data_IF_441352239861
#
_entry.id   IF_441352239861
#
_cell.length_a   1.000
_cell.length_b   1.000
_cell.length_c   1.000
_cell.angle_alpha   90.00
_cell.angle_beta   90.00
_cell.angle_gamma   90.00
#
_symmetry.space_group_name_H-M   'P 1'
#
loop_
_entity.id
_entity.type
_entity.pdbx_description
1 polymer ?
#
# COMPACT_ATOMS: atom_id res chain seq x y z
N UNK A 1 1.05 -26.27 -19.50
CA UNK A 1 0.71 -25.23 -20.37
C UNK A 1 1.15 -24.79 -21.22
N UNK A 2 1.25 -24.71 -22.41
CA UNK A 2 2.47 -23.90 -23.38
C UNK A 2 1.26 -22.21 -23.42
N UNK A 3 2.12 -21.11 -23.20
CA UNK A 3 1.63 -19.84 -22.84
C UNK A 3 1.29 -19.59 -24.27
N UNK A 4 0.26 -18.60 -25.35
CA UNK A 4 0.35 -18.74 -26.43
C UNK A 4 0.66 -17.36 -26.67
N UNK A 5 1.30 -16.96 -27.46
CA UNK A 5 2.31 -15.70 -28.32
C UNK A 5 1.25 -14.48 -27.92
N UNK A 6 0.04 -15.03 -27.86
CA UNK A 6 -0.94 -13.48 -27.48
C UNK A 6 -0.98 -13.26 -26.30
N UNK A 7 -1.17 -14.30 -25.57
CA UNK A 7 -0.95 -13.91 -24.23
C UNK A 7 0.61 -13.33 -23.36
N UNK A 8 1.42 -13.69 -24.06
CA UNK A 8 2.86 -13.24 -23.89
C UNK A 8 3.22 -11.75 -24.08
N UNK A 9 2.02 -11.37 -25.36
CA UNK A 9 2.41 -10.07 -25.88
C UNK A 9 1.30 -9.25 -25.29
N UNK A 10 0.22 -9.50 -24.78
CA UNK A 10 -1.09 -8.68 -23.72
C UNK A 10 -0.13 -8.63 -22.54
N UNK A 11 0.50 -9.83 -21.94
CA UNK A 11 1.24 -9.37 -20.26
C UNK A 11 2.38 -8.88 -20.75
N UNK A 12 3.13 -8.29 -21.57
CA UNK A 12 3.99 -7.19 -21.57
C UNK A 12 3.66 -6.43 -22.03
N UNK A 13 2.46 -5.95 -23.06
CA UNK A 13 1.98 -4.83 -23.42
C UNK A 13 1.49 -4.08 -21.92
N UNK A 14 0.31 -4.79 -21.22
CA UNK A 14 -0.18 -4.50 -20.05
C UNK A 14 0.64 -3.92 -19.28
N UNK A 15 1.63 -4.57 -18.85
CA UNK A 15 2.60 -4.14 -17.52
C UNK A 15 3.26 -3.12 -17.79
N UNK A 16 3.82 -3.01 -19.47
CA UNK A 16 3.98 -1.69 -19.49
C UNK A 16 3.22 -0.62 -19.95
N UNK A 17 1.89 -0.58 -19.65
CA UNK A 17 1.36 0.46 -19.44
C UNK A 17 0.63 1.16 -18.32
N UNK A 18 0.66 -0.07 -17.49
CA UNK A 18 0.34 -0.12 -16.10
C UNK A 18 1.98 0.29 -15.37
N UNK A 19 2.97 0.26 -15.89
CA UNK A 19 4.57 0.66 -15.52
C UNK A 19 4.59 2.10 -15.57
N UNK A 20 4.14 2.74 -17.19
CA UNK A 20 4.04 3.74 -17.37
C UNK A 20 3.21 5.02 -17.05
N UNK A 21 1.51 4.66 -16.80
CA UNK A 21 0.64 5.20 -16.13
C UNK A 21 0.66 5.48 -14.70
N UNK A 22 1.42 4.51 -13.99
CA UNK A 22 1.81 4.10 -12.43
C UNK A 22 2.81 5.03 -12.08
N UNK A 23 3.93 4.71 -13.00
CA UNK A 23 5.05 5.48 -13.03
C UNK A 23 4.69 7.23 -12.88
N UNK A 24 3.98 7.66 -14.17
CA UNK A 24 3.84 9.37 -13.86
C UNK A 24 2.64 9.56 -12.91
N UNK A 25 2.11 8.88 -12.19
CA UNK A 25 1.09 9.24 -10.95
C UNK A 25 2.16 9.39 -10.03
N UNK A 26 2.63 8.06 -9.80
CA UNK A 26 3.77 8.17 -8.44
C UNK A 26 4.82 9.37 -8.80
N UNK A 27 5.55 9.27 -10.01
CA UNK A 27 6.21 10.74 -9.99
C UNK A 27 5.78 11.93 -9.73
N UNK A 28 4.71 12.36 -10.44
CA UNK A 28 3.65 13.14 -10.15
C UNK A 28 3.30 13.69 -8.47
N UNK A 29 2.63 12.77 -7.90
CA UNK A 29 2.36 12.81 -6.54
C UNK A 29 3.54 12.95 -5.74
N UNK A 30 4.08 11.89 -5.57
CA UNK A 30 5.57 11.88 -4.51
C UNK A 30 6.61 12.70 -4.64
N UNK A 31 7.05 13.08 -5.95
CA UNK A 31 8.19 14.26 -6.49
C UNK A 31 7.77 15.69 -6.78
N UNK A 32 6.47 15.95 -6.84
CA UNK A 32 6.12 17.00 -7.22
C UNK A 32 4.94 17.33 -6.51
N UNK A 33 3.67 16.57 -5.80
CA UNK A 33 3.16 17.20 -4.91
C UNK A 33 3.33 16.98 -3.17
N UNK A 34 3.57 15.95 -2.72
CA UNK A 34 3.74 15.26 -1.62
C UNK A 34 4.41 16.75 -1.25
N UNK A 35 6.17 16.37 -1.74
CA UNK A 35 7.20 17.51 -1.27
C UNK A 35 6.48 18.89 -0.80
N UNK A 36 5.50 19.26 -1.60
CA UNK A 36 5.13 20.90 -1.48
C UNK A 36 4.70 21.35 -0.64
N UNK A 37 3.68 20.17 0.20
CA UNK A 37 3.27 20.61 1.55
C UNK A 37 4.14 20.87 2.65
N UNK A 38 5.46 20.73 2.16
CA UNK A 38 6.51 21.23 3.24
C UNK A 38 7.51 21.96 2.46
N UNK A 39 7.04 22.84 1.57
CA UNK A 39 7.93 23.85 0.92
C UNK A 39 7.24 25.22 0.86
N UNK A 40 7.84 26.14 0.94
CA UNK A 40 7.14 27.88 0.91
C UNK A 40 7.23 28.20 -0.35
N UNK A 41 6.94 27.58 -1.38
CA UNK A 41 6.92 28.38 -2.79
C UNK A 41 5.61 27.67 -3.31
N UNK A 42 4.52 29.36 -3.91
CA UNK A 42 3.34 29.16 -4.94
C UNK A 42 3.76 28.38 -5.62
N UNK A 43 3.10 27.67 -6.91
CA UNK A 43 2.71 27.05 -7.96
C UNK A 43 1.92 27.04 -8.53
N UNK A 44 1.43 27.50 -9.79
CA UNK A 44 0.87 28.13 -10.95
C UNK A 44 -0.19 26.45 -10.95
N UNK A 45 0.30 24.92 -11.15
CA UNK A 45 -0.76 23.92 -11.24
C UNK A 45 -1.23 23.63 -10.40
N UNK A 46 -0.98 24.16 -8.87
CA UNK A 46 -2.15 23.89 -7.56
C UNK A 46 -3.60 24.40 -7.95
N UNK A 47 -4.17 25.39 -9.28
CA UNK A 47 -5.48 25.60 -9.41
C UNK A 47 -5.86 24.60 -10.23
N UNK A 48 -5.24 23.42 -10.51
CA UNK A 48 -5.42 22.40 -11.01
C UNK A 48 -5.65 21.12 -10.05
N UNK A 49 -5.31 21.20 -9.12
CA UNK A 49 -5.63 20.00 -8.21
C UNK A 49 -7.36 19.99 -7.63
N UNK A 50 -7.59 18.69 -6.92
CA UNK A 50 -8.91 19.05 -6.35
C UNK A 50 -8.38 19.24 -5.32
N UNK A 51 -9.34 19.79 -5.14
CA UNK A 51 -9.36 19.75 -2.70
C UNK A 51 -9.45 18.46 -2.36
N UNK A 52 -8.38 17.87 -1.69
CA UNK A 52 -7.96 16.88 -1.05
C UNK A 52 -7.06 16.91 0.19
N UNK A 53 -7.20 15.67 1.56
CA UNK A 53 -6.30 15.74 2.60
C UNK A 53 -4.69 15.58 2.11
N UNK A 54 -3.48 15.79 3.04
CA UNK A 54 -2.53 15.74 1.85
C UNK A 54 -2.51 14.20 1.95
N UNK A 55 -2.28 12.96 2.98
CA UNK A 55 -2.66 11.43 3.26
C UNK A 55 -3.22 10.70 2.06
N UNK A 56 -4.21 11.84 1.29
CA UNK A 56 -4.52 11.03 -0.05
C UNK A 56 -3.67 11.21 -2.01
N UNK A 57 -2.68 12.06 -1.23
CA UNK A 57 -1.94 12.47 -2.21
C UNK A 57 -0.79 11.51 -2.04
N UNK A 58 -0.29 11.21 -0.74
CA UNK A 58 1.12 10.39 -0.05
C UNK A 58 0.52 8.82 -0.50
N UNK A 59 -0.81 8.45 -0.74
CA UNK A 59 -1.50 7.47 -0.72
C UNK A 59 -1.26 7.56 -2.04
N UNK A 60 -1.38 8.15 -3.54
CA UNK A 60 -1.19 8.13 -4.65
C UNK A 60 0.17 7.95 -5.18
N UNK A 61 1.05 8.83 -4.69
CA UNK A 61 2.28 8.70 -4.44
C UNK A 61 3.28 7.47 -4.32
N UNK A 62 2.77 6.76 -3.31
CA UNK A 62 3.05 4.92 -3.00
C UNK A 62 2.79 4.23 -3.43
N UNK A 63 0.76 4.19 -3.88
CA UNK A 63 0.54 3.07 -4.68
C UNK A 63 1.17 3.75 -6.10
N UNK A 64 1.46 4.77 -7.10
CA UNK A 64 2.05 4.80 -8.43
C UNK A 64 3.23 3.92 -8.20
N UNK A 65 4.17 4.60 -7.11
CA UNK A 65 5.55 3.62 -7.18
C UNK A 65 5.90 2.65 -7.20
N UNK A 66 4.87 1.87 -6.14
CA UNK A 66 4.65 0.39 -5.57
C UNK A 66 4.10 -0.10 -7.25
N UNK A 67 3.48 0.08 -8.33
CA UNK A 67 2.63 -0.45 -9.47
C UNK A 67 3.76 -0.29 -10.05
N UNK A 68 4.82 1.02 -10.40
CA UNK A 68 5.77 1.56 -10.86
C UNK A 68 6.88 0.11 -10.94
N UNK A 69 7.73 -0.09 -9.96
CA UNK A 69 8.43 -0.90 -9.46
C UNK A 69 8.17 -2.74 -9.87
N UNK A 70 6.28 -2.58 -9.56
CA UNK A 70 6.02 -4.17 -9.83
C UNK A 70 5.77 -4.56 -10.91
N UNK A 71 5.13 -3.71 -11.97
CA UNK A 71 4.73 -3.54 -13.29
C UNK A 71 5.95 -3.64 -13.97
N UNK A 72 7.42 -2.68 -13.66
CA UNK A 72 8.13 -2.92 -14.47
C UNK A 72 9.02 -4.17 -14.16
N UNK A 73 9.01 -4.97 -13.15
CA UNK A 73 9.66 -6.29 -12.79
C UNK A 73 8.50 -6.70 -13.75
N UNK A 74 7.52 -7.25 -14.28
CA UNK A 74 6.06 -7.69 -14.80
C UNK A 74 6.44 -7.59 -16.30
N UNK A 75 7.08 -6.52 -16.56
CA UNK A 75 7.24 -5.91 -17.86
C UNK A 75 8.63 -6.67 -18.87
N UNK A 76 9.48 -6.38 -17.74
CA UNK A 76 10.44 -7.39 -18.05
C UNK A 76 10.97 -8.71 -18.08
N UNK A 77 10.12 -9.48 -17.16
CA UNK A 77 9.25 -11.07 -17.22
C UNK A 77 8.84 -11.52 -18.54
N UNK A 78 7.62 -10.64 -18.99
CA UNK A 78 6.98 -10.64 -20.16
C UNK A 78 8.01 -10.32 -21.07
N UNK A 79 8.56 -9.80 -21.64
CA UNK A 79 9.78 -9.14 -22.60
C UNK A 79 10.70 -10.79 -22.51
N UNK A 80 11.28 -11.39 -21.40
CA UNK A 80 11.76 -12.50 -21.52
C UNK A 80 10.90 -13.69 -22.23
N UNK A 81 9.57 -13.46 -21.59
CA UNK A 81 8.63 -14.86 -22.10
C UNK A 81 8.69 -14.68 -23.53
N UNK A 82 8.68 -13.25 -24.33
CA UNK A 82 8.77 -13.19 -25.50
C UNK A 82 9.74 -13.88 -26.36
N UNK A 83 11.47 -13.15 -25.50
CA UNK A 83 12.20 -13.71 -26.24
C UNK A 83 12.83 -15.27 -26.09
N UNK A 84 12.17 -15.42 -25.27
CA UNK A 84 12.23 -16.83 -24.89
C UNK A 84 10.93 -17.79 -25.00
N UNK A 85 10.66 -18.06 -26.39
CA UNK A 85 9.10 -18.63 -26.16
C UNK A 85 9.13 -19.97 -25.85
N UNK A 86 10.32 -20.89 -26.00
CA UNK A 86 9.85 -22.03 -25.32
C UNK A 86 10.18 -22.40 -23.42
N UNK A 87 10.37 -21.02 -22.97
CA UNK A 87 10.49 -21.29 -21.80
C UNK A 87 9.17 -20.26 -21.19
N UNK A 88 8.38 -21.02 -20.21
CA UNK A 88 7.07 -20.34 -19.73
C UNK A 88 7.35 -19.84 -18.05
N UNK A 89 8.38 -20.34 -17.39
CA UNK A 89 8.67 -19.58 -16.10
C UNK A 89 8.69 -18.25 -16.50
N UNK A 90 9.11 -17.46 -17.32
CA UNK A 90 9.00 -15.83 -17.11
C UNK A 90 7.87 -15.47 -17.57
N UNK A 91 6.87 -15.85 -18.31
CA UNK A 91 5.43 -15.67 -18.38
C UNK A 91 4.57 -15.98 -16.93
N UNK A 92 4.79 -17.12 -16.37
CA UNK A 92 4.29 -17.19 -14.79
C UNK A 92 4.40 -16.45 -13.99
N UNK A 93 6.29 -15.67 -14.07
CA UNK A 93 6.28 -14.41 -12.84
C UNK A 93 5.49 -13.34 -13.48
N UNK A 94 5.87 -13.27 -14.42
CA UNK A 94 4.81 -11.75 -15.09
C UNK A 94 3.25 -12.07 -14.66
N UNK A 95 2.54 -12.86 -15.28
CA UNK A 95 1.06 -13.18 -13.99
C UNK A 95 1.26 -13.00 -12.57
N UNK A 96 1.90 -13.83 -12.38
CA UNK A 96 1.90 -13.80 -10.82
C UNK A 96 2.37 -11.86 -10.07
N UNK A 97 3.08 -11.14 -11.03
CA UNK A 97 3.21 -9.56 -10.32
C UNK A 97 1.47 -9.42 -10.79
N UNK A 98 0.97 -9.48 -11.69
CA UNK A 98 -0.69 -8.94 -12.05
C UNK A 98 -1.45 -9.69 -10.84
N UNK A 99 -1.40 -10.49 -10.62
CA UNK A 99 -2.59 -10.94 -9.09
C UNK A 99 -1.89 -10.32 -7.91
N UNK A 100 -0.32 -9.98 -7.80
CA UNK A 100 0.01 -9.02 -6.46
C UNK A 100 -0.74 -8.18 -6.40
N UNK A 101 -0.33 -6.93 -7.72
CA UNK A 101 -1.09 -6.03 -8.00
C UNK A 101 -2.14 -6.04 -7.71
N UNK A 102 -3.29 -6.44 -8.65
CA UNK A 102 -4.17 -6.81 -8.15
C UNK A 102 -4.89 -6.98 -6.69
N UNK A 103 -4.03 -7.70 -5.60
CA UNK A 103 -4.30 -8.24 -4.42
C UNK A 103 -3.81 -6.52 -3.58
N UNK A 104 -2.93 -5.90 -3.76
CA UNK A 104 -2.44 -4.41 -3.53
C UNK A 104 -3.72 -3.89 -3.75
N UNK A 105 -3.98 -3.25 -4.97
CA UNK A 105 -5.33 -1.91 -5.22
C UNK A 105 -6.49 -2.71 -4.28
N UNK A 106 -7.17 -3.88 -4.52
CA UNK A 106 -7.94 -4.90 -4.02
C UNK A 106 -8.26 -4.06 -2.40
N UNK A 107 -6.89 -4.28 -1.83
CA UNK A 107 -6.78 -4.59 -0.07
C UNK A 107 -6.92 -2.28 0.08
N UNK A 108 -6.06 -1.78 -0.82
CA UNK A 108 -6.62 -0.59 -0.98
C UNK A 108 -7.66 0.37 -1.34
N UNK A 109 -8.26 -0.41 -1.95
CA UNK A 109 -9.60 0.00 -2.27
C UNK A 109 -10.49 -0.01 -1.16
N UNK A 110 -10.26 -1.59 -0.39
CA UNK A 110 -11.55 -1.90 0.57
C UNK A 110 -10.98 -1.03 1.69
N UNK A 111 -9.55 -0.62 2.24
CA UNK A 111 -9.60 0.69 3.35
C UNK A 111 -9.70 1.71 3.37
N UNK A 112 -9.80 1.69 2.03
CA UNK A 112 -10.51 3.18 1.44
C UNK A 112 -11.93 3.33 1.42
N UNK A 113 -12.32 2.27 1.22
CA UNK A 113 -14.48 2.58 1.82
C UNK A 113 -14.46 2.43 3.17
N UNK A 114 -13.49 1.30 3.97
CA UNK A 114 -13.66 1.26 5.36
C UNK A 114 -13.05 2.27 6.20
N UNK A 115 -12.04 3.03 6.12
CA UNK A 115 -10.99 4.33 6.65
C UNK A 115 -11.96 5.44 6.36
N UNK A 116 -12.15 5.46 5.31
CA UNK A 116 -12.18 6.91 4.39
C UNK A 116 -13.54 7.31 3.82
N UNK A 117 -14.23 6.43 4.13
CA UNK A 117 -15.89 6.65 4.61
C UNK A 117 -16.59 7.79 4.63
N UNK A 118 -16.08 8.48 5.09
CA UNK A 118 -16.78 10.09 5.87
C UNK A 118 -16.05 11.27 5.47
N UNK A 119 -14.46 10.53 4.91
CA UNK A 119 -13.88 11.99 3.91
C UNK A 119 -14.10 11.95 2.72
N UNK A 120 -14.54 11.04 1.89
CA UNK A 120 -14.88 10.46 0.67
C UNK A 120 -16.17 11.36 0.24
N UNK A 121 -16.80 12.09 1.47
CA UNK A 121 -18.35 12.11 1.42
C UNK A 121 -18.95 13.39 1.15
N UNK A 122 -18.06 14.23 1.59
CA UNK A 122 -18.96 16.27 1.78
C UNK A 122 -20.08 15.67 2.10
N UNK A 123 -20.27 15.06 3.31
CA UNK A 123 -21.90 15.09 3.71
C UNK A 123 -23.05 14.60 2.95
N UNK A 124 -23.00 14.35 1.35
CA UNK A 124 -24.03 14.12 0.48
C UNK A 124 -24.23 12.91 -0.19
N UNK A 125 -22.75 12.20 -0.71
CA UNK A 125 -22.76 10.58 -1.37
C UNK A 125 -21.96 9.98 -0.81
N UNK A 126 -22.14 9.75 0.50
CA UNK A 126 -21.40 8.97 1.60
C UNK A 126 -20.71 7.52 1.39
N UNK A 127 -22.49 7.00 0.73
CA UNK A 127 -22.96 6.11 0.27
C UNK A 127 -21.81 5.65 -1.27
N UNK A 128 -21.96 6.36 -2.10
CA UNK A 128 -21.72 6.16 -3.44
C UNK A 128 -20.03 5.77 -3.40
N UNK A 129 -19.26 6.36 -3.11
CA UNK A 129 -17.97 6.75 -3.48
C UNK A 129 -17.75 4.92 -2.13
N UNK A 130 -18.11 4.81 -1.36
CA UNK A 130 -17.71 3.57 -0.44
C UNK A 130 -18.44 2.52 -1.45
N UNK A 131 -19.31 2.12 -1.91
CA UNK A 131 -19.94 1.23 -2.57
C UNK A 131 -19.16 0.94 -3.44
N UNK A 132 -18.84 2.04 -4.85
CA UNK A 132 -18.59 2.28 -6.04
C UNK A 132 -16.57 1.01 -5.59
N UNK A 133 -16.00 1.87 -4.61
CA UNK A 133 -14.57 1.31 -4.37
C UNK A 133 -14.72 -0.01 -4.00
N UNK A 134 -15.42 -0.34 -2.83
CA UNK A 134 -16.13 -2.21 -2.49
C UNK A 134 -16.33 -2.81 -3.81
N UNK A 135 -17.35 -2.74 -4.74
CA UNK A 135 -17.61 -2.94 -5.82
C UNK A 135 -15.95 -3.56 -6.72
N UNK A 136 -15.03 -2.52 -7.09
CA UNK A 136 -14.00 -2.52 -7.33
C UNK A 136 -13.32 -3.60 -7.15
N UNK A 137 -13.34 -3.21 -5.10
CA UNK A 137 -11.91 -4.53 -4.75
C UNK A 137 -12.67 -6.04 -5.08
N UNK A 138 -13.87 -5.91 -4.97
CA UNK A 138 -14.73 -7.56 -5.38
C UNK A 138 -13.92 -7.62 -6.42
N UNK A 139 -14.13 -6.70 -7.34
CA UNK A 139 -14.09 -7.07 -9.11
C UNK A 139 -12.34 -7.60 -9.41
N UNK A 140 -11.75 -6.63 -8.63
CA UNK A 140 -10.50 -6.84 -8.68
C UNK A 140 -9.75 -8.40 -7.84
N UNK A 141 -10.37 -8.55 -6.89
CA UNK A 141 -9.94 -10.01 -5.94
C UNK A 141 -11.38 -10.98 -6.89
N UNK A 142 -11.91 -11.01 -7.67
CA UNK A 142 -12.37 -12.24 -8.44
C UNK A 142 -11.57 -12.19 -10.03
N UNK A 143 -11.16 -11.38 -9.80
CA UNK A 143 -10.30 -10.99 -11.39
C UNK A 143 -9.07 -11.34 -11.01
N UNK A 144 -8.46 -11.50 -9.94
CA UNK A 144 -6.97 -11.87 -9.29
C UNK A 144 -7.36 -13.70 -8.68
N UNK A 145 -8.24 -14.09 -8.53
CA UNK A 145 -8.41 -14.97 -7.95
C UNK A 145 -8.52 -16.00 -8.98
N UNK A 146 -8.99 -15.74 -9.91
CA UNK A 146 -9.31 -16.68 -11.38
C UNK A 146 -7.73 -17.03 -11.86
N UNK A 147 -6.75 -16.37 -12.09
CA UNK A 147 -5.59 -16.60 -12.71
C UNK A 147 -5.24 -17.19 -11.57
N UNK A 148 -4.83 -17.04 -10.70
CA UNK A 148 -3.79 -17.50 -9.27
C UNK A 148 -4.41 -19.12 -9.12
N UNK A 149 -5.72 -19.54 -8.97
CA UNK A 149 -6.48 -20.80 -9.13
C UNK A 149 -5.45 -21.37 -10.05
N UNK A 150 -5.67 -20.83 -11.66
CA UNK A 150 -5.40 -21.29 -12.37
C UNK A 150 -3.69 -21.85 -12.34
N UNK A 151 -2.88 -21.08 -11.96
CA UNK A 151 -1.39 -20.95 -11.87
C UNK A 151 -1.24 -22.10 -11.33
N UNK A 152 -2.07 -22.00 -9.70
CA UNK A 152 -1.12 -22.17 -8.09
C UNK A 152 -1.93 -23.80 -8.21
N UNK A 153 -3.35 -24.16 -9.00
CA UNK A 153 -3.66 -25.38 -8.33
C UNK A 153 -3.17 -26.61 -7.98
N UNK A 154 -3.35 -26.88 -7.14
CA UNK A 154 -2.58 -28.19 -6.96
C UNK A 154 -1.15 -28.31 -6.91
N UNK A 155 -0.44 -26.91 -7.25
CA UNK A 155 1.25 -26.78 -6.98
C UNK A 155 2.02 -26.34 -5.81
N UNK A 156 2.72 -26.13 -5.76
CA UNK A 156 3.71 -25.34 -5.10
C UNK A 156 3.93 -24.15 -4.57
N UNK A 157 3.36 -23.22 -3.90
CA UNK A 157 2.49 -21.43 -3.66
C UNK A 157 3.66 -20.59 -3.02
N UNK A 158 5.05 -20.98 -2.95
CA UNK A 158 6.01 -20.56 -2.87
C UNK A 158 6.09 -19.11 -3.66
N UNK A 159 6.26 -19.41 -4.42
CA UNK A 159 6.42 -18.33 -5.46
C UNK A 159 5.33 -16.97 -5.77
N UNK A 160 4.34 -18.08 -5.23
CA UNK A 160 3.23 -16.53 -5.16
C UNK A 160 3.17 -15.88 -3.40
N UNK A 161 3.62 -16.77 -2.95
CA UNK A 161 3.86 -15.85 -1.22
C UNK A 161 4.48 -15.08 -1.74
N UNK A 162 5.97 -15.15 -1.92
CA UNK A 162 7.03 -14.70 -2.35
C UNK A 162 6.90 -13.29 -2.65
N UNK A 163 6.45 -13.14 -4.11
CA UNK A 163 5.68 -12.16 -4.45
C UNK A 163 4.57 -11.06 -3.76
N UNK A 164 3.68 -11.97 -3.00
CA UNK A 164 2.69 -10.92 -2.00
C UNK A 164 3.24 -10.38 -1.05
N UNK A 165 4.45 -11.32 -0.62
CA UNK A 165 5.26 -10.99 0.32
C UNK A 165 6.11 -9.33 0.47
N UNK A 166 6.83 -9.49 -0.89
CA UNK A 166 7.96 -9.23 -1.54
C UNK A 166 7.04 -7.58 -2.20
N UNK A 167 5.50 -7.41 -2.93
CA UNK A 167 4.94 -6.73 -2.90
C UNK A 167 4.45 -5.69 -1.25
N UNK A 168 4.22 -6.32 -0.79
CA UNK A 168 3.37 -5.50 0.69
C UNK A 168 4.99 -4.72 1.18
N UNK A 169 6.44 -5.36 0.65
CA UNK A 169 7.61 -5.19 1.84
C UNK A 169 7.37 -3.80 0.66
N UNK A 170 7.68 -3.89 -0.47
CA UNK A 170 7.63 -2.53 -1.56
C UNK A 170 6.97 -1.30 -1.15
N UNK A 171 5.65 -1.56 -0.68
CA UNK A 171 4.07 -0.71 -0.60
C UNK A 171 4.97 -0.48 1.05
N UNK A 172 5.13 -1.12 2.36
CA UNK A 172 5.04 -0.27 3.54
C UNK A 172 6.86 0.30 3.27
N UNK A 173 7.83 0.10 2.56
CA UNK A 173 8.99 0.37 2.28
C UNK A 173 8.96 1.97 1.57
N UNK A 174 8.06 2.30 0.24
CA UNK A 174 8.21 3.27 -0.04
C UNK A 174 6.95 4.16 1.03
N UNK A 175 5.95 4.02 1.46
CA UNK A 175 5.29 4.68 2.70
C UNK A 175 6.67 4.97 3.39
N UNK A 176 7.46 4.28 3.97
CA UNK A 176 8.52 4.92 4.73
C UNK A 176 9.34 5.81 4.41
N UNK A 177 9.57 5.90 2.79
CA UNK A 177 10.21 6.37 1.90
C UNK A 177 9.60 7.73 1.91
N UNK A 178 8.65 7.87 1.46
CA UNK A 178 7.81 9.53 0.94
C UNK A 178 7.40 10.24 2.60
N UNK A 179 7.09 9.39 3.52
CA UNK A 179 6.79 10.09 4.36
C UNK A 179 7.94 10.13 5.38
N UNK A 180 9.06 9.72 5.20
CA UNK A 180 10.54 10.30 5.65
C UNK A 180 11.29 11.26 4.82
N UNK A 181 10.84 11.52 3.55
CA UNK A 181 11.03 12.72 2.92
C UNK A 181 10.18 14.18 3.34
N UNK A 182 8.94 13.68 2.94
CA UNK A 182 8.09 14.86 4.16
C UNK A 182 8.40 14.75 5.25
N UNK A 183 9.05 14.03 6.40
CA UNK A 183 9.26 14.41 7.32
C UNK A 183 10.88 15.10 7.79
N UNK A 184 11.87 14.81 7.01
CA UNK A 184 12.84 15.98 6.46
C UNK A 184 12.80 17.01 6.35
N UNK A 185 11.98 16.98 5.20
CA UNK A 185 11.21 18.79 4.72
C UNK A 185 10.90 19.52 6.00
N UNK A 186 9.90 18.81 7.01
CA UNK A 186 9.19 19.44 7.66
C UNK A 186 9.90 20.04 9.00
N UNK A 187 11.55 19.02 8.81
CA UNK A 187 12.14 19.68 10.24
C UNK A 187 13.06 20.84 9.66
N UNK A 188 13.16 21.12 8.31
CA UNK A 188 13.39 22.21 8.19
C UNK A 188 13.30 24.04 8.53
N UNK A 189 11.44 23.64 9.27
CA UNK A 189 10.73 24.52 9.43
C UNK A 189 10.17 24.47 10.97
N UNK A 190 10.41 26.12 11.56
CA UNK A 190 10.33 26.51 12.98
C UNK A 190 9.28 25.63 13.75
N UNK A 191 9.89 25.02 14.67
CA UNK A 191 9.05 23.58 15.36
C UNK A 191 7.44 23.91 16.50
N UNK A 192 7.21 25.23 16.57
CA UNK A 192 6.69 24.67 17.84
C UNK A 192 5.11 24.44 17.42
N UNK A 193 4.57 25.27 16.31
CA UNK A 193 2.88 25.25 15.56
C UNK A 193 3.34 23.16 15.28
N UNK A 194 3.89 22.61 15.04
CA UNK A 194 3.88 21.39 14.12
C UNK A 194 4.03 19.82 14.69
N UNK A 195 3.76 20.01 16.49
CA UNK A 195 4.14 19.10 17.26
C UNK A 195 3.47 17.53 16.96
N UNK A 196 1.72 17.91 16.59
CA UNK A 196 0.91 16.87 16.66
C UNK A 196 1.44 15.73 14.94
N UNK A 197 1.75 16.52 13.85
CA UNK A 197 1.73 15.91 12.79
C UNK A 197 3.23 15.36 12.69
N UNK A 198 4.21 15.99 13.84
CA UNK A 198 5.29 15.01 13.15
C UNK A 198 5.48 14.22 14.56
N UNK A 199 4.75 13.92 14.95
CA UNK A 199 4.31 12.49 15.88
C UNK A 199 3.51 11.67 15.34
N UNK A 200 2.34 12.22 14.27
CA UNK A 200 1.82 11.24 13.06
C UNK A 200 3.20 10.83 12.57
N UNK A 201 3.43 11.09 11.78
CA UNK A 201 4.66 10.76 10.66
C UNK A 201 5.60 9.84 11.01
N UNK A 202 5.73 10.27 12.18
CA UNK A 202 6.97 9.44 12.83
C UNK A 202 6.99 8.09 13.56
N UNK A 203 5.43 8.12 13.82
CA UNK A 203 4.26 6.98 14.04
C UNK A 203 3.97 5.90 12.52
N UNK A 204 3.95 6.79 11.47
CA UNK A 204 3.99 6.43 9.56
C UNK A 204 4.83 5.85 9.85
N UNK A 205 6.34 6.08 10.46
CA UNK A 205 7.70 5.61 9.47
C UNK A 205 8.05 4.80 10.23
N UNK A 206 7.98 4.42 11.56
CA UNK A 206 7.70 3.76 12.82
C UNK A 206 7.65 2.55 12.50
N UNK A 207 5.98 2.10 12.10
CA UNK A 207 5.12 0.85 11.93
C UNK A 207 5.57 0.40 10.76
N UNK A 208 5.79 0.98 9.33
CA UNK A 208 5.98 1.02 8.15
C UNK A 208 6.90 0.53 8.03
N UNK A 209 7.79 0.67 8.48
CA UNK A 209 9.42 0.58 8.81
C UNK A 209 9.82 -1.06 9.36
N UNK A 210 8.92 -1.13 10.38
CA UNK A 210 8.58 -2.54 10.94
C UNK A 210 8.16 -3.42 10.04
N UNK A 211 7.10 -3.34 9.93
CA UNK A 211 6.62 -3.64 8.41
C UNK A 211 6.97 -4.08 7.31
N UNK A 212 8.02 -3.56 6.59
CA UNK A 212 8.56 -3.58 5.16
C UNK A 212 9.75 -4.65 6.23
N UNK A 213 10.47 -4.68 7.04
CA UNK A 213 11.40 -5.52 7.00
C UNK A 213 10.88 -6.48 7.62
N UNK A 214 10.07 -6.73 8.21
CA UNK A 214 9.46 -7.93 8.73
C UNK A 214 9.00 -8.89 7.15
N UNK A 215 8.16 -7.75 6.41
CA UNK A 215 7.30 -8.45 4.97
C UNK A 215 8.88 -9.04 3.90
N UNK A 216 9.75 -8.15 4.03
CA UNK A 216 11.04 -8.72 3.46
C UNK A 216 12.05 -9.47 4.05
N UNK A 217 11.78 -9.60 5.12
CA UNK A 217 13.09 -10.89 6.09
C UNK A 217 11.84 -12.45 5.18
N UNK A 218 10.22 -12.09 5.23
CA UNK A 218 9.59 -12.95 5.21
C UNK A 218 9.45 -13.37 3.71
N UNK A 219 9.66 -12.51 2.91
CA UNK A 219 9.78 -12.97 1.21
C UNK A 219 11.17 -13.58 1.17
N UNK A 220 11.97 -13.38 1.81
CA UNK A 220 13.25 -13.63 1.69
C UNK A 220 13.36 -15.30 2.15
N UNK A 221 12.87 -15.61 3.23
CA UNK A 221 12.51 -16.55 3.83
C UNK A 221 11.35 -17.62 3.31
N UNK A 222 10.55 -17.29 3.05
CA UNK A 222 10.09 -17.94 1.56
C UNK A 222 10.96 -18.92 0.42
N UNK A 223 11.77 -17.73 -0.49
CA UNK A 223 12.93 -17.95 -1.38
C UNK A 223 13.66 -19.12 -0.84
N UNK A 224 13.74 -18.97 0.13
CA UNK A 224 14.72 -20.05 1.04
C UNK A 224 14.49 -21.08 1.45
N UNK A 225 12.81 -21.09 1.37
CA UNK A 225 11.92 -22.74 1.70
C UNK A 225 11.67 -22.52 3.14
N UNK A 226 12.00 -21.69 3.71
CA UNK A 226 12.00 -21.25 5.12
C UNK A 226 10.23 -20.91 5.42
N UNK A 227 8.93 -21.56 4.80
CA UNK A 227 7.95 -21.18 5.15
C UNK A 227 7.61 -20.64 6.65
N UNK A 228 7.72 -21.84 7.49
CA UNK A 228 7.31 -21.56 9.36
C UNK A 228 7.59 -20.02 9.49
N UNK A 229 8.71 -19.78 9.63
CA UNK A 229 9.89 -18.76 10.21
C UNK A 229 8.92 -17.10 9.50
N UNK A 230 8.78 -17.49 7.81
CA UNK A 230 7.98 -16.30 6.64
C UNK A 230 6.67 -16.18 7.59
N UNK A 231 6.34 -17.33 7.81
CA UNK A 231 4.46 -17.15 8.44
C UNK A 231 4.76 -16.01 9.80
N UNK A 232 5.79 -16.36 10.50
CA UNK A 232 6.12 -15.37 11.66
C UNK A 232 5.95 -13.95 11.73
N UNK A 233 7.06 -14.12 10.89
CA UNK A 233 7.31 -12.46 10.35
C UNK A 233 6.41 -11.96 9.92
N UNK A 234 5.21 -12.63 8.97
CA UNK A 234 4.47 -11.19 8.44
C UNK A 234 3.36 -11.64 9.34
N UNK A 235 3.26 -12.34 9.83
CA UNK A 235 2.25 -12.25 11.11
C UNK A 235 2.75 -10.66 12.11
N UNK A 236 4.02 -10.82 12.64
CA UNK A 236 4.55 -9.49 13.06
C UNK A 236 4.54 -8.48 12.18
N UNK A 237 4.56 -8.34 10.96
CA UNK A 237 4.44 -6.79 9.82
C UNK A 237 2.96 -6.80 10.01
N UNK A 238 1.61 -7.61 10.44
CA UNK A 238 0.36 -7.44 10.27
C UNK A 238 -0.05 -6.90 11.77
N UNK A 239 0.82 -7.22 12.59
CA UNK A 239 0.40 -6.77 14.04
C UNK A 239 1.22 -5.70 14.17
N UNK A 240 2.01 -5.22 13.73
CA UNK A 240 3.03 -4.00 13.69
C UNK A 240 2.09 -3.10 13.10
N UNK A 241 1.40 -3.25 11.91
CA UNK A 241 0.34 -2.28 10.84
C UNK A 241 -0.98 -2.13 11.75
N UNK A 242 -1.43 -3.04 12.68
CA UNK A 242 -2.16 -3.47 13.26
C UNK A 242 -2.63 -2.17 14.28
N UNK A 243 -1.25 -1.98 15.08
CA UNK A 243 -0.92 -1.65 16.38
C UNK A 243 -0.71 -0.11 15.78
N UNK A 244 -0.40 -0.05 14.47
CA UNK A 244 0.35 1.43 14.52
C UNK A 244 -0.89 2.25 13.80
N UNK A 245 -2.28 1.35 13.28
CA UNK A 245 -3.82 1.86 13.12
C UNK A 245 -4.21 2.48 14.46
N UNK A 246 -4.26 1.83 15.00
CA UNK A 246 -4.51 2.11 16.70
C UNK A 246 -4.05 2.76 17.56
N UNK A 247 -2.64 3.42 17.27
CA UNK A 247 -2.18 4.59 17.42
C UNK A 247 -2.29 5.72 16.58
N UNK A 248 -2.50 5.78 15.45
CA UNK A 248 -2.43 6.46 14.82
C UNK A 248 -4.10 7.07 15.02
N UNK A 249 -5.04 6.24 14.86
CA UNK A 249 -6.54 6.42 15.02
C UNK A 249 -6.35 7.42 16.75
N UNK A 250 -5.88 6.99 17.77
CA UNK A 250 -5.60 7.21 19.05
C UNK A 250 -5.12 8.82 18.82
N UNK A 251 -3.66 8.87 18.42
CA UNK A 251 -3.39 10.35 18.03
C UNK A 251 -4.22 11.16 17.26
N UNK A 252 -5.09 10.81 16.46
CA UNK A 252 -5.59 11.35 15.40
C UNK A 252 -6.70 11.89 16.21
N UNK A 253 -7.47 11.32 17.10
CA UNK A 253 -8.83 11.68 18.15
C UNK A 253 -8.29 12.53 18.94
N UNK A 254 -6.76 12.47 20.01
CA UNK A 254 -6.24 13.50 20.44
C UNK A 254 -6.23 14.88 20.08
N UNK A 255 -5.62 14.84 18.65
CA UNK A 255 -5.16 16.15 18.28
C UNK A 255 -6.56 16.70 17.34
N UNK A 256 -7.75 15.99 17.54
CA UNK A 256 -8.45 16.85 16.59
C UNK A 256 -8.73 18.01 16.23
N UNK A 257 -8.99 18.43 17.57
CA UNK A 257 -9.07 20.23 17.73
C UNK A 257 -7.78 20.93 17.23
N UNK A 258 -6.91 20.52 17.36
CA UNK A 258 -5.36 20.94 17.03
C UNK A 258 -5.18 20.61 15.36
N UNK A 259 -6.06 21.17 14.40
CA UNK A 259 -5.12 21.34 13.44
C UNK A 259 -4.55 21.76 12.84
N UNK A 260 -3.41 20.62 12.83
CA UNK A 260 -2.10 20.80 11.94
C UNK A 260 -2.09 21.36 10.32
N UNK A 261 -1.83 22.70 10.66
CA UNK A 261 -1.71 23.34 9.18
C UNK A 261 -0.58 22.71 8.80
N UNK A 262 -0.71 21.85 7.33
CA UNK A 262 0.52 21.84 6.51
C UNK A 262 0.39 23.49 5.87
N UNK A 263 1.99 23.54 6.21
CA UNK A 263 1.84 24.79 4.93
C UNK A 263 1.46 25.19 3.79
N UNK A 264 0.35 24.88 3.51
CA UNK A 264 -0.28 25.20 2.12
C UNK A 264 0.13 27.25 2.19
N UNK A 265 1.33 27.33 1.54
CA UNK A 265 1.80 28.85 1.30
C UNK A 265 0.91 29.73 1.06
N UNK A 266 0.80 31.22 2.36
CA UNK A 266 0.28 32.26 2.24
C UNK A 266 -0.94 32.18 0.69
N UNK A 267 -2.07 31.77 1.10
CA UNK A 267 -2.78 32.16 0.25
C UNK A 267 -4.28 32.85 1.13
N UNK A 268 -4.73 34.00 1.22
CA UNK A 268 -5.56 34.93 2.02
C UNK A 268 -7.51 34.26 1.83
N UNK A 269 -7.38 33.06 0.76
CA UNK A 269 -8.40 32.86 -0.18
C UNK A 269 -8.05 31.31 0.04
N UNK A 270 -9.15 30.67 1.22
CA UNK A 270 -9.33 29.16 0.94
C UNK A 270 -8.25 27.94 1.25
N UNK A 271 -8.15 27.29 2.52
CA UNK A 271 -7.54 25.90 2.34
C UNK A 271 -6.29 25.77 3.02
N UNK A 272 -6.10 25.50 4.30
CA UNK A 272 -5.31 24.82 5.03
C UNK A 272 -5.84 23.23 4.95
N UNK A 273 -4.70 22.52 4.13
CA UNK A 273 -5.47 20.97 4.28
C UNK A 273 -5.49 20.53 5.69
N UNK A 274 -6.57 20.18 5.78
CA UNK A 274 -7.07 19.67 7.34
C UNK A 274 -5.93 18.59 7.41
N UNK A 275 -5.49 18.04 8.14
CA UNK A 275 -5.31 16.97 8.73
C UNK A 275 -6.01 16.10 8.99
N UNK A 276 -7.25 16.53 9.04
CA UNK A 276 -8.35 15.13 9.85
C UNK A 276 -9.33 14.79 8.76
N UNK A 277 -8.88 13.37 8.07
CA UNK A 277 -9.76 12.93 7.76
C UNK A 277 -11.18 12.90 9.27
N UNK A 278 -12.14 13.20 8.38
CA UNK A 278 -13.05 13.51 9.60
C UNK A 278 -13.16 12.84 10.78
N UNK A 279 -14.00 12.76 11.97
CA UNK A 279 -14.37 12.24 12.89
C UNK A 279 -14.50 10.42 12.68
N UNK A 280 -14.72 10.26 11.78
CA UNK A 280 -15.29 8.63 11.37
C UNK A 280 -13.73 7.54 11.37
N UNK A 281 -12.80 8.48 10.50
CA UNK A 281 -11.69 7.84 9.87
C UNK A 281 -10.90 7.46 11.40
N UNK A 282 -11.05 8.11 12.44
CA UNK A 282 -9.94 7.79 13.89
C UNK A 282 -10.78 6.56 14.19
N UNK A 283 -11.51 6.41 14.44
CA UNK A 283 -12.78 5.79 14.88
C UNK A 283 -12.67 4.22 14.36
N UNK A 284 -12.65 4.51 12.76
CA UNK A 284 -12.15 3.06 11.75
C UNK A 284 -11.07 2.43 12.25
N UNK A 285 -10.01 3.39 12.37
CA UNK A 285 -8.23 2.94 11.88
C UNK A 285 -7.96 2.01 13.67
N UNK A 286 -9.08 2.66 14.63
CA UNK A 286 -8.88 1.97 15.90
C UNK A 286 -9.48 0.25 15.58
N UNK A 287 -10.90 0.57 15.13
CA UNK A 287 -11.58 -0.58 14.83
C UNK A 287 -10.93 -1.85 14.48
N UNK A 288 -10.89 -1.25 13.00
CA UNK A 288 -9.82 -2.11 11.76
C UNK A 288 -8.07 -2.50 12.60
N UNK A 289 -7.76 -1.62 13.15
CA UNK A 289 -6.56 -1.49 13.55
C UNK A 289 -6.59 -3.15 14.66
N UNK A 290 -7.53 -2.95 15.32
CA UNK A 290 -7.69 -4.13 16.76
C UNK A 290 -8.27 -5.10 15.91
N UNK A 291 -8.90 -5.32 14.54
CA UNK A 291 -9.21 -6.40 14.48
C UNK A 291 -7.93 -7.28 13.29
N UNK A 292 -7.04 -6.27 13.05
CA UNK A 292 -5.62 -7.04 12.11
C UNK A 292 -4.75 -7.06 13.32
N UNK A 293 -4.70 -6.75 14.35
CA UNK A 293 -4.08 -7.48 15.99
C UNK A 293 -4.44 -8.18 16.17
N UNK A 294 -5.77 -9.02 16.28
CA UNK A 294 -6.91 -9.85 16.40
C UNK A 294 -6.08 -11.06 15.31
N UNK A 295 -6.43 -10.66 14.20
CA UNK A 295 -5.95 -11.69 13.45
C UNK A 295 -4.49 -12.05 13.23
N UNK A 296 -3.62 -11.35 13.44
CA UNK A 296 -2.36 -11.41 13.58
C UNK A 296 -2.11 -11.99 14.80
N UNK A 297 -2.81 -12.03 16.26
CA UNK A 297 -2.33 -13.28 17.19
C UNK A 297 -2.85 -14.50 16.61
N UNK A 298 -4.19 -14.40 16.01
CA UNK A 298 -4.76 -15.81 15.67
C UNK A 298 -3.78 -16.34 14.82
N UNK A 299 -3.14 -15.88 13.54
CA UNK A 299 -1.90 -16.21 12.68
C UNK A 299 -0.71 -16.84 13.48
N UNK A 300 -0.12 -16.18 14.01
CA UNK A 300 0.92 -16.46 15.46
C UNK A 300 0.88 -17.99 15.81
N UNK A 301 -0.57 -17.70 16.46
CA UNK A 301 -1.00 -19.34 17.68
C UNK A 301 -1.03 -19.99 16.28
N UNK A 302 -1.51 -20.19 14.80
CA UNK A 302 -1.96 -21.43 14.16
C UNK A 302 -0.55 -21.90 13.81
N UNK A 303 0.31 -20.54 13.41
CA UNK A 303 1.49 -21.08 12.99
C UNK A 303 2.52 -21.92 14.08
N UNK A 304 2.41 -21.49 15.22
CA UNK A 304 2.99 -21.83 16.72
C UNK A 304 2.58 -23.69 16.90
N UNK A 305 1.10 -23.94 16.57
CA UNK A 305 0.60 -25.33 16.22
C UNK A 305 1.18 -26.32 15.04
N UNK A 306 1.38 -26.00 14.17
CA UNK A 306 1.59 -26.41 12.79
C UNK A 306 3.59 -27.10 12.88
N UNK A 307 4.49 -25.94 13.69
CA UNK A 307 5.53 -25.89 13.77
C UNK A 307 5.74 -27.06 14.75
N UNK A 308 4.93 -26.94 15.94
CA UNK A 308 5.02 -28.37 17.21
C UNK A 308 4.63 -29.93 16.28
N UNK A 309 3.59 -29.38 15.54
CA UNK A 309 3.44 -30.76 14.89
C UNK A 309 4.77 -31.09 13.80
N UNK A 310 4.96 -30.48 13.46
CA UNK A 310 5.80 -30.92 12.04
C UNK A 310 7.12 -31.70 12.93
N UNK A 311 7.53 -31.31 14.42
CA UNK A 311 9.14 -31.56 14.97
C UNK A 311 8.57 -32.83 15.80
N UNK A 312 6.85 -33.43 15.97
CA UNK A 312 6.50 -34.44 16.43
C UNK A 312 6.68 -35.49 15.29
N UNK A 313 6.69 -35.19 14.03
CA UNK A 313 6.63 -36.57 12.84
C UNK A 313 8.34 -36.68 12.89
#
# INVERSE_FOLDING_TARGET
MKYQNTSRTLSFLFHAIITMAFGALGLYFGAFVVPQFFTAGYMTWRDSLFDAPYFLYLEFAVIGFTFMLLSGYGTYQAWLGLSRPNDDAPVVKSLTVFVTEGWIISLALLLHGILLFDVTANGTNMAFAVVISLIFAILMLIATNIPMVKLYDGKDQKQLLFFLLLGAAIFTGLMVLEVGVGLLLMLKETFSAKMPALYMLLTMILQNGIAFVFFLLSALLVKKGRTSLAGYLASGSAFALGAGLVVYGALDMVFYDKPVHFNLVDTPIHGAAQNGFGYGFPVMAIVVGTVVLAGACYLLWASSREGKKALAK
#
